data_IF_080345312826
#
_entry.id   IF_080345312826
#
_cell.length_a   1.000
_cell.length_b   1.000
_cell.length_c   1.000
_cell.angle_alpha   90.00
_cell.angle_beta   90.00
_cell.angle_gamma   90.00
#
_symmetry.space_group_name_H-M   'P 1'
#
loop_
_entity.id
_entity.type
_entity.pdbx_description
1 polymer ?
#
# COMPACT_ATOMS: atom_id res chain seq x y z
N UNK A 1 31.10 3.10 3.61
CA UNK A 1 30.84 1.52 3.90
C UNK A 1 29.01 2.03 4.34
N UNK A 2 27.81 1.58 3.24
CA UNK A 2 26.13 1.99 3.70
C UNK A 2 26.00 0.91 5.13
N UNK A 3 25.07 1.50 5.72
CA UNK A 3 25.01 0.42 7.19
C UNK A 3 24.07 -0.58 6.65
N UNK A 4 23.87 -1.99 6.69
CA UNK A 4 23.59 -2.35 6.55
C UNK A 4 22.36 -2.62 7.69
N UNK A 5 21.10 -3.54 7.17
CA UNK A 5 19.47 -3.22 8.26
C UNK A 5 20.39 -4.24 9.61
N UNK A 6 21.25 -5.09 9.12
CA UNK A 6 21.57 -6.10 10.46
C UNK A 6 22.29 -5.58 11.12
N UNK A 7 23.11 -4.73 10.75
CA UNK A 7 23.97 -3.17 11.22
C UNK A 7 23.35 -2.37 12.36
N UNK A 8 22.02 -2.56 12.29
CA UNK A 8 21.10 -1.31 12.86
C UNK A 8 20.65 -2.15 14.33
N UNK A 9 20.04 -3.37 14.06
CA UNK A 9 19.45 -4.82 14.51
C UNK A 9 20.52 -4.81 15.81
N UNK A 10 21.59 -5.28 15.55
CA UNK A 10 22.60 -5.65 16.40
C UNK A 10 23.50 -4.10 16.77
N UNK A 11 22.59 -3.34 16.68
CA UNK A 11 23.63 -1.82 17.80
C UNK A 11 23.24 -1.76 18.80
N UNK A 12 24.00 -2.00 20.01
CA UNK A 12 23.42 -1.56 21.79
C UNK A 12 24.03 -0.39 21.52
N UNK A 13 23.28 0.90 22.39
CA UNK A 13 23.48 1.75 22.96
C UNK A 13 23.90 1.78 24.47
N UNK A 14 24.42 2.41 24.81
CA UNK A 14 25.02 2.40 26.47
C UNK A 14 23.65 3.14 27.80
N UNK A 15 23.35 2.88 28.51
CA UNK A 15 22.06 3.70 28.95
C UNK A 15 22.32 4.67 29.79
N UNK A 16 21.81 5.89 29.39
CA UNK A 16 22.80 7.17 30.58
C UNK A 16 21.84 7.31 32.03
N UNK A 17 22.55 6.88 33.03
CA UNK A 17 21.38 6.98 34.06
C UNK A 17 21.93 8.20 34.83
N UNK A 18 22.57 9.84 34.37
CA UNK A 18 22.72 10.80 34.89
C UNK A 18 22.54 12.29 33.96
N UNK A 19 21.71 11.65 33.21
CA UNK A 19 21.57 12.97 32.19
C UNK A 19 20.13 12.79 31.49
N UNK A 20 19.45 13.78 30.75
CA UNK A 20 18.46 13.22 29.61
C UNK A 20 18.61 12.55 28.48
N UNK A 21 18.40 11.15 28.72
CA UNK A 21 18.48 10.70 27.54
C UNK A 21 17.10 10.20 27.17
N UNK A 22 17.17 9.40 25.42
CA UNK A 22 16.33 9.17 24.49
C UNK A 22 15.50 8.04 25.61
N UNK A 23 14.36 7.55 25.58
CA UNK A 23 13.68 6.60 26.15
C UNK A 23 14.00 5.27 24.87
N UNK A 24 14.50 4.09 26.36
CA UNK A 24 15.06 2.92 25.45
C UNK A 24 13.94 2.22 24.88
N UNK A 25 12.86 1.97 25.05
CA UNK A 25 12.14 1.73 23.84
C UNK A 25 10.99 2.31 22.77
N UNK A 26 11.20 3.49 23.22
CA UNK A 26 10.73 4.80 21.86
C UNK A 26 12.08 4.66 20.82
N UNK A 27 13.58 4.29 21.09
CA UNK A 27 14.45 4.54 20.33
C UNK A 27 14.82 3.04 19.72
N UNK A 28 14.10 1.50 20.16
CA UNK A 28 13.96 0.27 20.00
C UNK A 28 13.05 -0.02 19.37
N UNK A 29 11.57 0.86 19.20
CA UNK A 29 10.29 1.20 18.40
C UNK A 29 11.22 1.98 17.03
N UNK A 30 11.69 2.71 16.47
CA UNK A 30 12.00 3.67 15.70
C UNK A 30 13.34 2.87 15.18
N UNK A 31 13.87 2.27 15.84
CA UNK A 31 15.21 0.90 15.27
C UNK A 31 14.30 0.23 14.37
N UNK A 32 13.36 -0.62 14.42
CA UNK A 32 12.43 -1.35 13.95
C UNK A 32 12.03 -0.89 12.45
N UNK A 33 11.19 0.54 12.59
CA UNK A 33 10.87 1.05 11.78
C UNK A 33 12.03 1.28 10.75
N UNK A 34 13.30 1.84 11.38
CA UNK A 34 13.93 2.03 10.04
C UNK A 34 14.47 0.79 9.42
N UNK A 35 14.83 -0.63 9.93
CA UNK A 35 15.09 -1.36 9.79
C UNK A 35 14.09 -2.26 8.52
N UNK A 36 12.85 -2.27 9.01
CA UNK A 36 11.80 -2.03 7.43
C UNK A 36 11.81 -1.36 6.42
N UNK A 37 12.27 -0.32 6.83
CA UNK A 37 12.54 1.47 5.61
C UNK A 37 13.99 0.32 4.89
N UNK A 38 14.61 0.32 5.29
CA UNK A 38 16.08 0.19 4.91
C UNK A 38 16.41 -0.92 4.03
N UNK A 39 15.05 -2.30 4.79
CA UNK A 39 15.17 -3.71 4.02
C UNK A 39 14.38 -3.23 2.55
N UNK A 40 13.83 -2.28 2.98
CA UNK A 40 12.76 -2.10 1.28
C UNK A 40 13.46 -1.03 0.54
N UNK A 41 14.39 -0.26 1.16
CA UNK A 41 15.40 0.58 -0.04
C UNK A 41 16.68 -0.69 -0.48
N UNK A 42 16.82 -1.34 0.20
CA UNK A 42 17.55 -2.52 -0.47
C UNK A 42 17.42 -3.15 -1.53
N UNK A 43 15.83 -3.27 -1.86
CA UNK A 43 15.15 -4.56 -2.11
C UNK A 43 14.92 -3.56 -3.74
N UNK A 44 14.08 -2.18 -3.43
CA UNK A 44 13.69 -1.34 -4.44
C UNK A 44 14.70 -1.33 -5.48
N UNK A 45 16.33 -0.79 -4.68
CA UNK A 45 17.80 -0.20 -5.57
C UNK A 45 18.21 -1.35 -6.39
N UNK A 46 17.80 -3.34 -5.80
CA UNK A 46 18.09 -4.01 -6.19
C UNK A 46 16.94 -4.48 -7.72
N UNK A 47 15.98 -3.79 -7.70
CA UNK A 47 15.01 -3.87 -8.40
C UNK A 47 14.99 -2.87 -9.55
N UNK A 48 15.37 -1.62 -9.20
CA UNK A 48 16.21 -0.88 -10.38
C UNK A 48 17.39 -0.84 -10.63
N UNK A 49 18.10 -1.29 -10.30
CA UNK A 49 19.35 -2.07 -10.83
C UNK A 49 18.98 -3.19 -12.11
N UNK A 50 18.35 -4.05 -11.52
CA UNK A 50 17.69 -5.32 -12.66
C UNK A 50 17.30 -4.24 -13.70
N UNK A 51 16.25 -3.58 -13.61
CA UNK A 51 15.70 -2.59 -14.40
C UNK A 51 16.59 -1.73 -15.40
N UNK A 52 17.60 -1.42 -14.67
CA UNK A 52 18.55 -0.96 -15.64
C UNK A 52 19.49 -1.72 -16.44
N UNK A 53 19.77 -2.67 -16.15
CA UNK A 53 20.23 -4.10 -16.55
C UNK A 53 19.70 -4.55 -17.69
N UNK A 54 18.34 -4.81 -17.76
CA UNK A 54 17.44 -5.40 -18.97
C UNK A 54 17.11 -4.35 -19.64
N UNK A 55 17.32 -3.04 -19.15
CA UNK A 55 16.64 -2.09 -20.28
C UNK A 55 18.27 -1.53 -20.95
N UNK A 56 19.43 -1.76 -20.71
CA UNK A 56 20.70 -1.52 -21.05
C UNK A 56 20.75 -2.84 -21.84
N UNK A 57 20.37 -3.92 -21.60
CA UNK A 57 20.77 -5.43 -22.13
C UNK A 57 19.87 -4.98 -23.66
N UNK A 58 18.95 -4.84 -23.20
CA UNK A 58 17.66 -4.27 -24.63
C UNK A 58 17.94 -3.54 -25.44
N UNK A 59 18.72 -2.07 -25.37
CA UNK A 59 19.62 -1.21 -25.96
C UNK A 59 20.88 -1.85 -27.08
N UNK A 60 21.59 -2.92 -25.75
CA UNK A 60 22.32 -3.13 -26.81
C UNK A 60 21.81 -4.38 -28.01
N UNK A 61 21.08 -5.04 -27.26
CA UNK A 61 20.57 -5.75 -28.78
C UNK A 61 19.93 -5.08 -29.39
N UNK A 62 18.98 -4.04 -29.08
CA UNK A 62 18.26 -3.11 -30.25
C UNK A 62 19.50 -2.40 -31.07
N UNK A 63 20.68 -1.91 -30.16
CA UNK A 63 21.93 -1.30 -31.28
C UNK A 63 22.78 -2.24 -31.75
N UNK A 64 23.01 -3.60 -31.15
CA UNK A 64 23.01 -5.02 -32.47
C UNK A 64 22.38 -5.07 -33.65
N UNK A 65 20.70 -5.13 -33.18
CA UNK A 65 20.25 -5.33 -34.36
C UNK A 65 20.38 -4.18 -35.40
N UNK A 66 20.89 -3.11 -34.54
CA UNK A 66 21.20 -1.58 -35.16
C UNK A 66 22.03 -1.57 -35.70
N UNK A 67 23.27 -2.39 -35.68
CA UNK A 67 24.24 -2.96 -36.54
C UNK A 67 24.70 -4.32 -36.99
N UNK A 68 23.41 -4.98 -37.38
CA UNK A 68 23.32 -5.71 -38.39
C UNK A 68 23.22 -4.92 -39.68
N UNK A 69 22.47 -4.11 -39.82
CA UNK A 69 22.31 -2.88 -40.78
C UNK A 69 23.59 -2.39 -41.32
N UNK A 70 24.65 -2.62 -40.89
CA UNK A 70 26.13 -2.50 -41.80
C UNK A 70 26.48 -3.69 -41.64
N UNK A 71 26.04 -4.91 -41.28
CA UNK A 71 26.70 -6.37 -41.67
C UNK A 71 26.94 -7.48 -42.94
N UNK A 72 25.81 -7.28 -43.47
CA UNK A 72 25.83 -8.63 -44.17
C UNK A 72 26.75 -7.90 -45.83
N UNK A 73 27.85 -7.94 -45.72
CA UNK A 73 28.86 -7.29 -47.19
C UNK A 73 30.16 -7.69 -47.01
N UNK A 74 30.30 -8.39 -45.58
CA UNK A 74 32.27 -8.44 -45.83
C UNK A 74 32.44 -10.10 -45.00
N UNK A 75 32.34 -10.90 -45.71
CA UNK A 75 32.70 -12.54 -45.89
C UNK A 75 32.67 -13.12 -46.90
N UNK A 76 33.45 -12.57 -47.93
CA UNK A 76 33.51 -13.69 -49.06
C UNK A 76 35.52 -13.76 -49.64
N UNK A 77 35.98 -14.55 -50.13
CA UNK A 77 37.48 -14.97 -50.45
C UNK A 77 37.62 -14.19 -51.42
N UNK A 78 39.26 -13.92 -51.64
CA UNK A 78 39.54 -13.08 -52.34
C UNK A 78 39.84 -13.55 -54.02
N UNK A 79 38.57 -13.03 -54.50
CA UNK A 79 38.42 -12.60 -56.16
C UNK A 79 39.63 -11.58 -57.26
N UNK A 80 39.75 -11.87 -58.46
CA UNK A 80 40.45 -11.10 -58.89
C UNK A 80 39.90 -9.33 -59.46
N UNK A 81 40.47 -8.49 -59.56
CA UNK A 81 39.91 -7.68 -60.14
C UNK A 81 39.67 -7.54 -61.64
N UNK A 82 37.97 -7.38 -61.59
CA UNK A 82 37.03 -7.55 -62.81
C UNK A 82 36.69 -6.36 -62.64
N UNK A 83 36.45 -5.05 -63.70
CA UNK A 83 36.07 -4.08 -63.44
C UNK A 83 34.64 -3.89 -62.91
N UNK A 84 34.65 -2.76 -62.11
CA UNK A 84 33.37 -2.28 -61.00
C UNK A 84 32.30 -1.82 -62.03
N UNK A 85 31.30 -2.86 -62.70
CA UNK A 85 29.82 -1.96 -63.49
C UNK A 85 29.22 -1.80 -62.01
N UNK A 86 29.30 -0.64 -61.20
CA UNK A 86 28.14 0.11 -60.85
C UNK A 86 27.15 0.29 -61.58
N UNK A 87 25.72 -0.16 -60.82
CA UNK A 87 24.51 0.57 -61.11
C UNK A 87 24.17 1.51 -61.43
N UNK A 88 24.65 2.06 -62.64
CA UNK A 88 24.66 3.68 -63.06
C UNK A 88 23.22 3.41 -62.61
N UNK A 89 22.80 4.95 -62.49
CA UNK A 89 21.49 5.32 -61.79
C UNK A 89 20.63 5.92 -63.52
N UNK A 90 20.46 5.06 -64.26
CA UNK A 90 20.04 4.82 -65.44
C UNK A 90 18.84 4.56 -65.85
N UNK A 91 17.65 4.78 -64.94
CA UNK A 91 16.50 4.55 -64.92
C UNK A 91 15.76 6.56 -65.79
N UNK A 92 15.49 6.75 -66.51
CA UNK A 92 15.33 7.90 -67.53
C UNK A 92 13.68 8.17 -66.67
N UNK A 93 13.20 8.91 -65.82
CA UNK A 93 11.54 8.96 -65.25
C UNK A 93 10.84 8.82 -66.51
N UNK A 94 11.52 9.27 -67.52
CA UNK A 94 10.77 9.82 -69.08
C UNK A 94 10.39 8.20 -69.47
N UNK A 95 10.29 7.44 -69.18
CA UNK A 95 9.71 5.98 -69.85
C UNK A 95 8.69 5.53 -68.71
N UNK A 96 8.53 5.52 -67.66
CA UNK A 96 7.46 5.15 -66.73
C UNK A 96 6.34 5.72 -67.19
N UNK A 97 5.33 4.81 -67.70
CA UNK A 97 3.98 4.65 -68.32
C UNK A 97 3.21 6.13 -67.10
N UNK A 98 2.87 7.05 -67.13
CA UNK A 98 2.40 8.27 -66.18
C UNK A 98 0.93 7.44 -65.51
N UNK A 99 0.40 6.56 -66.50
CA UNK A 99 -0.90 6.03 -66.31
C UNK A 99 -0.36 4.69 -64.64
N UNK A 100 0.55 4.48 -65.13
CA UNK A 100 0.96 3.26 -63.69
C UNK A 100 1.51 3.74 -62.72
N UNK A 101 2.16 5.13 -62.58
CA UNK A 101 2.56 5.92 -61.65
C UNK A 101 1.31 6.31 -60.83
N UNK A 102 0.15 6.73 -61.49
CA UNK A 102 -0.95 6.94 -61.00
C UNK A 102 -1.64 6.38 -60.14
N UNK A 103 -1.63 5.03 -60.80
CA UNK A 103 -2.43 3.51 -60.29
C UNK A 103 -1.23 3.53 -58.49
N UNK A 104 -0.03 3.45 -58.85
CA UNK A 104 0.47 2.86 -57.83
C UNK A 104 0.41 4.34 -56.61
N UNK A 105 0.35 5.53 -56.81
CA UNK A 105 -0.11 6.72 -56.05
C UNK A 105 -1.30 6.36 -55.47
N UNK A 106 -2.27 5.77 -55.98
CA UNK A 106 -3.65 5.41 -55.91
C UNK A 106 -3.85 4.28 -54.94
N UNK A 107 -3.24 3.14 -55.10
CA UNK A 107 -2.78 2.31 -54.19
C UNK A 107 -2.36 2.21 -52.91
N UNK A 108 -0.90 3.24 -52.81
CA UNK A 108 -0.21 3.96 -51.74
C UNK A 108 -1.27 4.95 -50.97
N UNK A 109 -2.19 5.38 -51.42
CA UNK A 109 -3.08 6.21 -50.61
C UNK A 109 -4.04 5.57 -50.30
N UNK A 110 -4.33 4.63 -50.96
CA UNK A 110 -5.84 3.68 -50.27
C UNK A 110 -5.17 2.67 -49.32
N UNK A 111 -3.73 2.11 -49.13
CA UNK A 111 -2.96 1.60 -48.30
C UNK A 111 -2.95 2.31 -46.95
N UNK A 112 -2.73 3.56 -46.95
CA UNK A 112 -2.54 4.46 -46.08
C UNK A 112 -3.97 4.72 -45.64
N UNK A 113 -4.31 5.13 -46.07
CA UNK A 113 -5.90 5.62 -45.60
C UNK A 113 -6.64 4.20 -44.83
N UNK A 114 -6.17 3.25 -45.47
CA UNK A 114 -6.59 1.86 -44.66
C UNK A 114 -5.40 1.73 -43.48
N UNK A 115 -4.10 1.68 -43.66
CA UNK A 115 -3.67 1.75 -42.33
C UNK A 115 -3.89 2.45 -40.94
N UNK A 116 -4.29 3.71 -41.40
CA UNK A 116 -4.84 4.83 -41.17
C UNK A 116 -5.73 5.01 -40.09
N UNK A 117 -7.00 3.91 -40.80
CA UNK A 117 -8.36 3.67 -40.83
C UNK A 117 -8.38 2.46 -38.98
N UNK A 118 -7.28 1.61 -39.52
CA UNK A 118 -6.84 0.54 -38.23
C UNK A 118 -5.93 1.17 -37.48
N UNK A 119 -5.43 1.67 -37.61
CA UNK A 119 -4.76 2.76 -36.23
C UNK A 119 -5.55 3.53 -35.44
N UNK A 120 -6.46 3.98 -36.21
CA UNK A 120 -7.74 5.05 -35.15
C UNK A 120 -8.63 3.72 -34.78
N UNK A 121 -8.92 2.54 -35.19
CA UNK A 121 -9.86 1.35 -34.62
C UNK A 121 -9.03 0.56 -33.53
N UNK A 122 -7.64 0.65 -33.58
CA UNK A 122 -6.97 -0.04 -32.18
C UNK A 122 -7.10 1.02 -31.51
N UNK A 123 -7.06 1.93 -31.60
CA UNK A 123 -6.45 2.99 -30.54
C UNK A 123 -7.83 3.64 -29.63
N UNK A 124 -8.92 3.23 -30.48
CA UNK A 124 -10.25 4.01 -29.96
C UNK A 124 -10.86 2.63 -29.17
N UNK A 125 -10.00 1.25 -29.46
CA UNK A 125 -10.27 -0.62 -28.58
C UNK A 125 -9.51 -0.18 -27.53
N UNK A 126 -8.51 0.00 -27.77
CA UNK A 126 -7.48 0.81 -26.36
C UNK A 126 -8.19 1.36 -25.38
N UNK A 127 -8.28 2.61 -25.95
CA UNK A 127 -8.74 3.67 -25.21
C UNK A 127 -10.32 3.23 -24.14
N UNK A 128 -11.10 2.53 -25.18
CA UNK A 128 -11.70 1.72 -24.77
C UNK A 128 -12.20 0.46 -23.36
N UNK A 129 -10.65 -0.12 -23.63
CA UNK A 129 -10.49 -1.19 -22.78
C UNK A 129 -9.66 -0.65 -21.62
N UNK A 130 -8.97 0.55 -21.70
CA UNK A 130 -8.42 1.51 -20.32
C UNK A 130 -9.72 2.13 -19.99
N UNK A 131 -10.73 2.81 -20.19
CA UNK A 131 -11.77 3.46 -19.64
C UNK A 131 -12.48 2.20 -18.60
N UNK A 132 -12.50 0.95 -19.55
CA UNK A 132 -13.25 -0.02 -18.87
C UNK A 132 -12.81 -0.70 -17.88
N UNK A 133 -11.49 -0.69 -17.73
CA UNK A 133 -10.67 -1.39 -16.65
C UNK A 133 -10.63 -0.36 -15.33
N UNK A 134 -10.58 0.99 -15.60
CA UNK A 134 -10.33 2.09 -14.63
C UNK A 134 -11.70 1.98 -14.29
N UNK A 135 -12.96 2.06 -15.11
CA UNK A 135 -14.05 2.22 -14.27
C UNK A 135 -14.32 0.86 -13.41
N UNK A 136 -13.35 -0.76 -13.64
CA UNK A 136 -13.77 -1.44 -13.03
C UNK A 136 -13.05 -1.40 -11.24
N UNK A 137 -12.03 -0.82 -11.58
CA UNK A 137 -10.91 -0.72 -10.50
C UNK A 137 -11.85 0.33 -9.69
N UNK A 138 -12.67 1.23 -9.86
CA UNK A 138 -13.35 2.40 -9.48
C UNK A 138 -14.68 2.21 -8.61
N UNK A 139 -14.84 0.76 -9.37
CA UNK A 139 -16.01 0.40 -8.46
C UNK A 139 -15.63 -0.72 -7.22
N UNK A 140 -14.61 -1.31 -7.56
CA UNK A 140 -14.15 -2.55 -6.67
C UNK A 140 -13.69 -1.36 -5.91
N UNK A 141 -13.01 -0.34 -5.61
CA UNK A 141 -12.31 0.26 -4.53
C UNK A 141 -13.54 1.68 -3.55
N UNK A 142 -14.60 1.22 -4.74
CA UNK A 142 -15.89 2.08 -3.91
C UNK A 142 -16.77 0.69 -2.94
N UNK A 143 -16.50 0.01 -3.58
CA UNK A 143 -17.32 -1.43 -3.16
C UNK A 143 -16.77 -2.27 -1.98
N UNK A 144 -15.23 -1.76 -2.02
CA UNK A 144 -14.47 -2.49 -1.12
C UNK A 144 -14.34 -1.01 0.29
N UNK A 145 -14.00 -0.10 0.10
CA UNK A 145 -14.56 1.29 0.77
C UNK A 145 -15.90 1.16 1.39
N UNK A 146 -16.94 1.05 0.71
CA UNK A 146 -18.24 0.75 1.68
C UNK A 146 -18.08 -0.17 2.59
N UNK A 147 -17.74 -1.91 2.21
CA UNK A 147 -17.35 -2.51 3.18
C UNK A 147 -16.47 -2.68 4.23
N UNK A 148 -15.35 -1.95 4.77
CA UNK A 148 -14.66 -1.51 5.55
C UNK A 148 -15.68 -0.08 6.73
N UNK A 149 -16.21 0.68 5.65
CA UNK A 149 -17.12 1.98 6.64
C UNK A 149 -17.97 0.73 7.48
N UNK A 150 -18.95 0.00 6.46
CA UNK A 150 -19.79 -0.79 7.25
C UNK A 150 -19.45 -1.53 8.47
N UNK A 151 -17.98 -2.26 8.36
CA UNK A 151 -17.43 -2.87 9.33
C UNK A 151 -16.93 -1.99 10.65
N UNK A 152 -16.07 -0.44 10.32
CA UNK A 152 -15.96 0.16 11.15
C UNK A 152 -17.04 0.68 12.17
N UNK A 153 -18.16 0.71 11.37
CA UNK A 153 -19.47 1.51 12.20
C UNK A 153 -19.95 -0.12 13.01
N UNK A 154 -20.21 -1.00 12.46
CA UNK A 154 -20.04 -2.12 13.29
C UNK A 154 -19.23 -2.50 14.75
N UNK A 155 -17.95 -2.03 14.69
CA UNK A 155 -16.84 -2.39 15.43
C UNK A 155 -17.15 -0.92 16.29
N UNK A 156 -17.65 0.17 15.60
CA UNK A 156 -17.58 1.37 16.63
C UNK A 156 -18.78 1.09 17.70
N UNK A 157 -20.61 0.65 17.13
CA UNK A 157 -21.08 0.47 17.39
C UNK A 157 -20.87 -0.90 18.92
N UNK A 158 -20.52 -1.61 18.87
CA UNK A 158 -20.15 -2.92 19.60
C UNK A 158 -19.36 -2.36 20.48
N UNK A 159 -18.49 -1.05 20.29
CA UNK A 159 -17.42 -0.35 21.33
C UNK A 159 -17.95 0.63 22.35
N UNK A 160 -19.71 1.29 21.72
CA UNK A 160 -20.00 2.46 21.95
C UNK A 160 -21.04 1.12 22.69
N UNK A 161 -21.39 0.27 22.99
CA UNK A 161 -22.21 -0.55 23.49
C UNK A 161 -21.69 -1.13 24.78
N UNK A 162 -20.47 -1.70 24.43
CA UNK A 162 -19.72 -1.92 25.47
C UNK A 162 -19.23 -0.98 26.53
N UNK A 163 -19.11 0.43 26.02
CA UNK A 163 -18.76 1.57 27.09
C UNK A 163 -20.38 1.95 27.85
N UNK A 164 -21.59 2.00 26.94
CA UNK A 164 -22.61 2.08 28.02
C UNK A 164 -22.82 0.87 29.13
N UNK A 165 -22.85 -0.08 29.09
CA UNK A 165 -22.78 -1.30 29.66
C UNK A 165 -21.80 -1.12 30.71
N UNK A 166 -20.59 -0.71 30.49
CA UNK A 166 -19.76 -0.81 31.77
C UNK A 166 -20.07 0.88 32.58
N UNK A 167 -20.67 1.59 32.32
CA UNK A 167 -21.42 2.67 32.55
C UNK A 167 -22.14 2.56 33.17
N UNK A 168 -23.13 1.76 33.08
CA UNK A 168 -24.58 1.07 34.12
C UNK A 168 -23.80 0.39 34.86
N UNK A 169 -23.22 -0.66 34.53
CA UNK A 169 -22.32 -1.39 35.98
C UNK A 169 -21.64 -0.75 36.82
N UNK A 170 -21.15 0.63 36.63
CA UNK A 170 -20.18 1.30 37.86
C UNK A 170 -21.15 2.21 38.34
N UNK A 171 -22.10 2.60 37.78
CA UNK A 171 -23.06 3.44 38.25
C UNK A 171 -24.31 2.76 39.36
N UNK A 172 -24.76 1.08 39.14
CA UNK A 172 -25.65 0.33 40.08
C UNK A 172 -24.33 -0.32 40.96
N UNK A 173 -22.44 -0.39 40.67
CA UNK A 173 -22.10 -0.69 41.74
C UNK A 173 -21.88 0.21 42.95
N UNK A 174 -21.86 1.36 41.67
CA UNK A 174 -21.59 2.38 43.31
C UNK A 174 -22.92 2.74 43.99
N UNK A 175 -24.20 2.57 43.49
CA UNK A 175 -25.36 2.45 44.43
C UNK A 175 -25.68 1.25 45.47
N UNK A 176 -25.32 0.12 44.48
CA UNK A 176 -25.22 -1.26 45.70
C UNK A 176 -24.60 -0.50 46.77
N UNK A 177 -23.17 -0.34 46.58
CA UNK A 177 -22.20 0.21 47.82
C UNK A 177 -22.72 0.94 48.46
N UNK A 178 -23.12 1.74 48.12
CA UNK A 178 -23.60 2.97 49.15
C UNK A 178 -24.76 2.46 49.92
N UNK A 179 -25.78 1.75 49.08
CA UNK A 179 -27.08 1.04 49.79
C UNK A 179 -26.25 -0.17 51.04
N UNK A 180 -25.10 -1.07 50.67
CA UNK A 180 -24.26 -1.98 51.70
C UNK A 180 -23.75 -1.04 53.12
N UNK A 181 -23.37 0.09 52.84
CA UNK A 181 -22.75 1.00 53.36
C UNK A 181 -23.44 1.50 54.31
N UNK A 182 -24.74 2.25 54.00
CA UNK A 182 -25.97 2.79 54.70
C UNK A 182 -26.85 1.87 55.43
N UNK A 183 -26.87 0.56 55.24
CA UNK A 183 -27.78 -0.51 56.08
C UNK A 183 -26.58 -1.23 57.05
N UNK A 184 -25.24 -1.53 56.81
CA UNK A 184 -24.33 -1.54 57.55
C UNK A 184 -24.30 -0.46 58.54
N UNK A 185 -24.34 0.86 58.66
CA UNK A 185 -24.02 2.17 59.71
C UNK A 185 -25.15 1.74 60.26
N UNK A 186 -26.61 1.52 60.12
CA UNK A 186 -27.91 1.37 60.08
C UNK A 186 -28.14 0.01 60.92
N UNK A 187 -27.51 -1.06 60.92
CA UNK A 187 -27.35 -2.34 61.55
C UNK A 187 -26.30 -1.86 62.99
N UNK A 188 -25.26 -1.05 62.87
CA UNK A 188 -23.98 -0.26 63.61
C UNK A 188 -25.23 0.57 65.31
N UNK A 189 -25.77 1.53 64.12
CA UNK A 189 -26.75 2.26 65.25
C UNK A 189 -27.81 1.62 66.27
N UNK A 190 -28.45 0.62 65.29
CA UNK A 190 -29.75 0.01 65.94
C UNK A 190 -28.80 -0.88 67.14
N UNK A 191 -27.93 -1.22 67.00
CA UNK A 191 -26.90 -2.56 67.66
C UNK A 191 -26.25 -1.47 69.03
N UNK A 192 -26.18 -0.47 68.93
CA UNK A 192 -26.11 0.81 69.83
C UNK A 192 -27.23 1.51 70.85
N UNK A 193 -28.27 0.93 70.37
CA UNK A 193 -29.59 1.36 70.79
C UNK A 193 -30.21 0.42 71.57
N UNK A 194 -29.69 -0.75 71.76
CA UNK A 194 -29.86 -1.97 72.99
C UNK A 194 -30.90 -1.03 73.64
N UNK A 195 -31.72 -1.51 73.93
CA UNK A 195 -33.34 -0.26 74.91
C UNK A 195 -32.27 -1.30 76.42
N UNK A 196 -31.95 -0.60 77.07
CA UNK A 196 -32.30 -0.72 78.51
C UNK A 196 -33.17 -1.03 79.38
N UNK A 197 -33.32 -2.13 79.49
CA UNK A 197 -34.66 -2.78 79.99
C UNK A 197 -34.59 -2.07 81.47
N UNK A 198 -35.98 -1.18 81.52
CA UNK A 198 -36.33 -0.73 82.78
C UNK A 198 -36.57 -1.82 83.56
N UNK A 199 -35.16 -1.59 84.16
CA UNK A 199 -36.05 -2.36 85.65
C UNK A 199 -37.66 -1.55 86.39
N UNK A 200 -38.50 -2.58 86.85
CA UNK A 200 -39.82 -2.04 87.00
C UNK A 200 -39.67 -2.38 88.92
N UNK A 201 -39.74 -0.73 88.66
CA UNK A 201 -39.56 -0.46 90.13
C UNK A 201 -40.57 -0.10 90.93
N UNK A 202 -40.94 -1.00 91.67
CA UNK A 202 -42.15 -1.01 93.36
C UNK A 202 -41.61 -2.08 93.87
N UNK A 203 -41.99 -1.68 95.36
CA UNK A 203 -41.36 -0.93 96.61
C UNK A 203 -41.62 -1.46 97.80
N UNK A 204 -40.26 -0.79 98.47
CA UNK A 204 -40.37 -1.29 100.02
C UNK A 204 -41.82 -1.37 100.48
N UNK A 205 -42.16 -2.81 101.30
CA UNK A 205 -43.44 -2.86 102.32
C UNK A 205 -42.59 -3.09 103.17
N UNK A 206 -43.35 -2.91 104.49
CA UNK A 206 -42.82 -2.88 105.91
C UNK A 206 -43.73 -3.94 106.85
N UNK A 207 -43.47 -4.46 107.57
CA UNK A 207 -43.54 -5.09 108.72
C UNK A 207 -44.03 -6.32 108.88
N UNK A 208 -44.25 -7.59 109.51
CA UNK A 208 -44.58 -8.73 109.94
C UNK A 208 -43.47 -9.15 110.69
#
# INVERSE_FOLDING_TARGET
>A
MPLTPEDVVNKRFQPTKFREGYDQDEVDDFLDEIVIELRRLYQENEDLRRRLLAADGRIAELQRSGADLPGQLVSAPPVQPAPMAFPEAVADPSTLDSSNTNNLLQLARKLHDEHVREGMVKRDELIAEGHATAARLVREAEAQQRSDLNRLEQEKAVIEHSIQQLRSFEREYRTRLKSYIESQLTELDSAGVAPSQQAPGYTPGISG
#
